data_IF_199856384255
#
_entry.id   IF_199856384255
#
_cell.length_a   1.000
_cell.length_b   1.000
_cell.length_c   1.000
_cell.angle_alpha   90.00
_cell.angle_beta   90.00
_cell.angle_gamma   90.00
#
_symmetry.space_group_name_H-M   'P 1'
#
loop_
_entity.id
_entity.type
_entity.pdbx_description
1 polymer ?
#
# COMPACT_ATOMS: atom_id res chain seq x y z
N UNK A 1 12.98 -19.82 -28.58
CA UNK A 1 12.00 -18.83 -28.48
C UNK A 1 11.79 -18.51 -27.07
N UNK A 2 12.41 -18.02 -26.59
CA UNK A 2 12.42 -17.27 -25.04
C UNK A 2 11.10 -16.99 -24.51
N UNK A 3 10.78 -17.55 -23.37
CA UNK A 3 9.21 -17.07 -23.37
C UNK A 3 9.43 -15.41 -22.94
N UNK A 4 8.46 -14.68 -23.48
CA UNK A 4 8.19 -13.60 -23.07
C UNK A 4 7.83 -13.22 -21.62
N UNK A 5 8.89 -12.85 -20.81
CA UNK A 5 8.49 -12.66 -18.62
C UNK A 5 7.80 -11.96 -19.29
N UNK A 6 6.44 -11.84 -19.02
CA UNK A 6 5.31 -10.66 -18.84
C UNK A 6 5.58 -9.87 -17.32
N UNK A 7 6.18 -9.22 -18.03
CA UNK A 7 6.70 -7.94 -16.63
C UNK A 7 6.01 -7.58 -16.10
N UNK A 8 4.26 -7.56 -16.00
CA UNK A 8 3.34 -7.18 -15.73
C UNK A 8 2.69 -7.77 -14.56
N UNK A 9 2.89 -6.57 -13.85
CA UNK A 9 2.07 -6.93 -12.28
C UNK A 9 0.79 -7.84 -12.65
N UNK A 10 0.71 -8.66 -12.19
CA UNK A 10 -0.76 -10.14 -11.99
C UNK A 10 -1.77 -9.27 -11.54
N UNK A 11 -1.71 -8.23 -10.79
CA UNK A 11 -2.43 -7.17 -9.69
C UNK A 11 -3.30 -6.20 -10.65
N UNK A 12 -2.15 -5.09 -11.55
CA UNK A 12 -3.01 -4.36 -11.82
C UNK A 12 -2.08 -4.07 -13.04
N UNK A 13 -1.75 -5.13 -13.78
CA UNK A 13 -1.20 -4.85 -15.65
C UNK A 13 -0.71 -3.98 -15.91
N UNK A 14 0.42 -3.03 -14.98
CA UNK A 14 1.36 -2.30 -14.91
C UNK A 14 2.77 -3.07 -14.94
N UNK A 15 3.55 -2.34 -15.59
CA UNK A 15 4.99 -2.44 -15.44
C UNK A 15 5.66 -0.80 -15.55
N UNK A 16 6.26 0.03 -14.01
CA UNK A 16 6.72 -0.91 -12.98
C UNK A 16 5.53 -1.02 -12.20
N UNK A 17 5.08 -1.72 -11.27
CA UNK A 17 4.20 -2.04 -10.63
C UNK A 17 3.44 -0.82 -10.16
N UNK A 18 2.18 -0.35 -9.51
CA UNK A 18 1.96 0.63 -8.91
C UNK A 18 2.12 0.77 -7.28
N UNK A 19 2.67 -0.50 -7.05
CA UNK A 19 2.84 -0.54 -5.50
C UNK A 19 4.96 -0.07 -5.71
N UNK A 20 5.56 -0.49 -6.47
CA UNK A 20 6.74 0.02 -7.08
C UNK A 20 7.24 1.03 -6.98
N UNK A 21 6.43 1.84 -7.98
CA UNK A 21 6.05 3.35 -7.90
C UNK A 21 5.96 4.34 -7.12
N UNK A 22 5.70 4.04 -5.62
CA UNK A 22 5.35 4.60 -4.38
C UNK A 22 5.71 3.89 -3.30
N UNK A 23 6.45 2.86 -3.42
CA UNK A 23 6.80 1.89 -2.20
C UNK A 23 7.49 2.52 -1.11
N UNK A 24 8.20 3.44 -1.56
CA UNK A 24 9.60 4.56 -0.83
C UNK A 24 9.12 5.37 0.04
N UNK A 25 7.71 6.21 -1.10
CA UNK A 25 6.90 7.27 -0.09
C UNK A 25 6.22 6.51 1.11
N UNK A 26 5.34 5.98 0.66
CA UNK A 26 4.70 4.84 1.79
C UNK A 26 5.50 4.09 2.74
N UNK A 27 6.50 3.71 2.69
CA UNK A 27 7.49 3.32 3.99
C UNK A 27 7.72 4.28 4.43
N UNK A 28 8.37 5.87 4.15
CA UNK A 28 8.05 6.87 4.71
C UNK A 28 7.20 7.44 5.59
N UNK A 29 6.63 7.38 5.11
CA UNK A 29 5.43 8.14 5.46
C UNK A 29 4.61 6.84 6.71
N UNK A 30 4.82 5.18 6.60
CA UNK A 30 4.68 4.29 7.60
C UNK A 30 5.25 4.50 8.80
N UNK A 31 6.69 5.09 9.06
CA UNK A 31 7.70 5.70 9.70
C UNK A 31 7.05 6.49 10.76
N UNK A 32 6.37 7.55 9.90
CA UNK A 32 5.63 8.92 10.71
C UNK A 32 4.49 8.54 11.25
N UNK A 33 3.46 8.11 10.40
CA UNK A 33 2.05 7.63 10.87
C UNK A 33 2.30 6.38 11.85
N UNK A 34 3.13 5.33 12.22
CA UNK A 34 3.01 4.57 13.15
C UNK A 34 3.21 5.16 14.37
N UNK A 35 4.51 6.23 14.12
CA UNK A 35 4.43 6.77 15.88
C UNK A 35 3.51 7.29 16.83
N UNK A 36 2.48 7.85 15.51
CA UNK A 36 1.32 8.98 15.61
C UNK A 36 0.50 7.43 16.39
N UNK A 37 0.31 6.27 16.46
CA UNK A 37 -0.72 5.26 16.41
C UNK A 37 -0.28 4.41 17.57
N UNK A 38 0.58 4.73 18.66
CA UNK A 38 1.23 3.90 19.06
C UNK A 38 0.13 3.50 20.25
N UNK A 39 -0.79 3.76 20.44
CA UNK A 39 -2.14 3.86 21.09
C UNK A 39 -2.93 3.15 21.02
N UNK A 40 -3.15 2.96 19.53
CA UNK A 40 -4.16 2.51 19.09
C UNK A 40 -4.52 1.18 18.79
N UNK A 41 -5.77 0.71 19.26
CA UNK A 41 -6.34 -0.94 19.31
C UNK A 41 -6.08 -2.21 17.76
N UNK A 42 -6.66 -0.97 17.11
CA UNK A 42 -6.37 -1.23 15.27
C UNK A 42 -5.05 -0.81 14.84
N UNK A 43 -3.94 -0.64 15.16
CA UNK A 43 -2.84 0.11 14.47
C UNK A 43 -3.01 -0.07 13.17
N UNK A 44 -2.55 -1.25 12.85
CA UNK A 44 -2.67 -1.44 11.38
C UNK A 44 -3.46 -1.60 10.48
N UNK A 45 -4.91 -1.59 10.72
CA UNK A 45 -6.05 -0.67 10.05
C UNK A 45 -5.95 0.08 10.00
N UNK A 46 -5.57 1.37 10.88
CA UNK A 46 -5.69 2.63 10.89
C UNK A 46 -4.63 2.94 9.77
N UNK A 47 -3.41 1.79 10.43
CA UNK A 47 -1.93 2.57 9.44
C UNK A 47 -2.37 2.26 7.49
N UNK A 48 -2.67 1.49 7.30
CA UNK A 48 -2.78 1.48 6.04
C UNK A 48 -4.48 2.07 5.25
N UNK A 49 -4.97 2.34 6.46
CA UNK A 49 -6.50 3.57 5.61
C UNK A 49 -5.85 4.56 5.56
N UNK A 50 -4.65 4.73 6.32
CA UNK A 50 -4.31 6.28 6.26
C UNK A 50 -2.81 6.25 5.13
N UNK A 51 -2.10 5.06 4.64
CA UNK A 51 -1.28 4.79 4.00
C UNK A 51 -2.35 4.85 2.32
N UNK A 52 -3.24 4.38 2.30
CA UNK A 52 -3.96 3.94 0.97
C UNK A 52 -4.57 5.84 0.68
N UNK A 53 -4.81 6.61 1.58
CA UNK A 53 -5.17 7.84 1.53
C UNK A 53 -3.62 8.59 0.88
N UNK A 54 -2.76 8.65 1.14
CA UNK A 54 -1.38 9.01 0.91
C UNK A 54 -1.31 8.76 -0.17
N UNK A 55 -0.82 7.87 -0.33
CA UNK A 55 -1.30 6.83 -2.12
C UNK A 55 -1.95 7.63 -3.24
N UNK A 56 -3.23 7.72 -2.81
CA UNK A 56 -4.67 8.47 -3.66
C UNK A 56 -3.84 9.94 -3.84
N UNK A 57 -3.88 10.01 -2.82
CA UNK A 57 -3.14 12.01 -3.23
C UNK A 57 -1.97 12.04 -3.75
N UNK A 58 -0.87 11.34 -3.35
CA UNK A 58 0.09 10.88 -4.31
C UNK A 58 0.00 10.92 -5.91
N UNK A 59 -0.54 9.47 -6.11
CA UNK A 59 -1.26 9.49 -7.58
C UNK A 59 -1.94 10.41 -8.24
N UNK A 60 -2.99 11.26 -7.65
CA UNK A 60 -4.05 11.69 -8.44
C UNK A 60 -4.54 12.92 -7.40
N UNK A 61 -3.99 13.59 -6.40
CA UNK A 61 -4.10 14.69 -5.76
C UNK A 61 -5.04 14.58 -5.15
N UNK A 62 -6.02 13.28 -4.53
CA UNK A 62 -7.23 12.95 -4.22
C UNK A 62 -7.00 12.26 -3.15
N UNK A 63 -8.03 12.28 -1.62
CA UNK A 63 -7.54 11.52 -1.00
C UNK A 63 -8.92 10.77 -0.63
N UNK A 64 -9.51 10.37 -2.09
CA UNK A 64 -10.57 9.06 -1.52
C UNK A 64 -10.96 8.76 -3.16
N UNK A 65 -11.22 7.34 -2.98
CA UNK A 65 -11.15 6.40 -4.16
C UNK A 65 -10.71 5.23 -3.91
N UNK A 66 -11.56 4.15 -4.78
CA UNK A 66 -10.44 2.87 -5.06
C UNK A 66 -8.99 2.94 -5.08
N UNK A 67 -8.15 1.95 -4.21
CA UNK A 67 -6.58 1.81 -4.50
C UNK A 67 -6.86 0.51 -5.37
N UNK A 68 -5.51 0.56 -6.58
CA UNK A 68 -5.57 -0.61 -6.94
C UNK A 68 -5.13 -1.97 -6.16
N UNK A 69 -5.62 -3.03 -6.72
CA UNK A 69 -4.98 -4.60 -6.12
C UNK A 69 -4.15 -4.89 -6.02
N UNK A 70 -2.84 -4.74 -6.26
CA UNK A 70 -1.51 -4.81 -5.94
C UNK A 70 -1.37 -3.84 -5.09
N UNK A 71 -1.36 -2.91 -4.43
CA UNK A 71 -1.28 -1.43 -3.33
C UNK A 71 -1.80 -2.64 -2.02
N UNK A 72 -3.39 -2.35 -2.70
CA UNK A 72 -4.12 -3.07 -1.49
C UNK A 72 -3.41 -4.21 -0.89
N UNK A 73 -2.93 -5.45 -1.52
CA UNK A 73 -2.25 -6.49 -1.14
C UNK A 73 -1.47 -6.11 -0.30
N UNK A 74 0.06 -5.32 -1.04
CA UNK A 74 1.08 -5.28 -0.29
C UNK A 74 0.66 -4.23 1.15
N UNK A 75 0.12 -3.76 0.76
CA UNK A 75 -0.06 -2.97 2.25
C UNK A 75 -0.79 -4.26 3.72
N UNK A 76 -1.31 -4.56 3.58
CA UNK A 76 -2.25 -5.87 3.92
C UNK A 76 -0.95 -6.79 4.27
N UNK A 77 0.03 -7.46 3.29
CA UNK A 77 0.71 -7.79 3.68
C UNK A 77 2.02 -7.72 4.23
N UNK A 78 2.32 -6.24 4.83
CA UNK A 78 3.38 -5.66 5.42
C UNK A 78 2.98 -5.23 6.60
N UNK A 79 1.45 -4.99 6.62
CA UNK A 79 0.85 -4.47 8.09
C UNK A 79 -0.90 -5.32 8.40
N UNK A 80 -0.50 -6.92 8.69
CA UNK A 80 -1.45 -7.68 9.16
C UNK A 80 -2.15 -7.22 9.52
N UNK A 81 -3.43 -7.74 10.05
CA UNK A 81 -4.02 -7.34 10.89
C UNK A 81 -3.73 -8.07 12.37
N UNK A 82 -3.38 -7.35 13.37
CA UNK A 82 -3.39 -8.35 14.44
C UNK A 82 -4.48 -9.68 14.89
N UNK A 83 -3.78 -10.65 15.02
CA UNK A 83 -4.71 -12.08 15.22
C UNK A 83 -5.90 -11.55 16.32
N UNK A 84 -7.30 -12.64 15.63
CA UNK A 84 -8.49 -12.33 16.65
C UNK A 84 -7.78 -13.52 17.76
N UNK A 85 -6.84 -12.65 19.16
CA UNK A 85 -7.42 -13.73 19.89
C UNK A 85 -8.68 -14.09 20.39
#
# INVERSE_FOLDING_TARGET
MEPVRNNLCCWCGATPCEWENYAEELWLAAGRVQRKLLRRKHRNRALRQTLSRIYLYQKGGNLRGPIPRCVAKKLMEYWPDSPKV
#
